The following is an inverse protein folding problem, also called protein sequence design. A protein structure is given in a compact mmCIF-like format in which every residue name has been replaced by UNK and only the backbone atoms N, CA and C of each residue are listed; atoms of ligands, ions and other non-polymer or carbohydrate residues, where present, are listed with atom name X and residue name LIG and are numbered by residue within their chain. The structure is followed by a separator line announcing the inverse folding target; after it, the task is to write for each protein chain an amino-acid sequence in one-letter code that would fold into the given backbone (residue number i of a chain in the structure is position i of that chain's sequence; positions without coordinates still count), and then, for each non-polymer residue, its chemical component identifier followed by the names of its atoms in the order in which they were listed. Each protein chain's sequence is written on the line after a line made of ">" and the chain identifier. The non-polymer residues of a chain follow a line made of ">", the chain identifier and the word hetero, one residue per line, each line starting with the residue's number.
data_IF_651285436557
#
_entry.id   IF_651285436557
#
_cell.length_a   1.000
_cell.length_b   1.000
_cell.length_c   1.000
_cell.angle_alpha   90.00
_cell.angle_beta   90.00
_cell.angle_gamma   90.00
#
_symmetry.space_group_name_H-M   'P 1'
#
loop_
_entity.id
_entity.type
_entity.pdbx_description
1 polymer ?
#
# COMPACT_ATOMS: atom_id res chain seq x y z
N UNK A 1 23.02 -0.65 6.39
CA UNK A 1 21.52 -1.07 5.70
C UNK A 1 20.86 0.17 4.31
N UNK A 2 21.17 -0.19 3.34
CA UNK A 2 20.58 0.72 2.40
C UNK A 2 19.24 0.18 2.35
N UNK A 3 17.73 1.11 2.74
CA UNK A 3 16.50 0.70 2.72
C UNK A 3 16.64 0.97 1.09
N UNK A 4 16.15 0.44 0.33
CA UNK A 4 15.81 -0.21 -0.88
C UNK A 4 14.49 0.29 -0.88
N UNK A 5 14.22 1.94 -1.11
CA UNK A 5 13.12 2.73 -1.30
C UNK A 5 12.21 2.12 -2.54
N UNK A 6 11.16 1.32 -3.09
CA UNK A 6 10.98 1.06 -4.26
C UNK A 6 9.45 1.86 -4.10
N UNK A 7 9.78 3.00 -5.22
CA UNK A 7 8.76 3.79 -5.92
C UNK A 7 7.78 3.00 -7.12
N UNK A 8 6.66 3.18 -6.90
CA UNK A 8 6.10 2.53 -7.99
C UNK A 8 4.93 3.90 -8.35
N UNK A 9 4.33 3.98 -9.66
CA UNK A 9 3.41 5.15 -9.93
C UNK A 9 2.46 3.99 -10.85
N UNK A 10 1.00 4.13 -10.58
CA UNK A 10 -0.21 3.34 -11.52
C UNK A 10 -0.91 4.36 -11.94
N UNK A 11 -1.56 4.73 -12.95
CA UNK A 11 -2.64 5.48 -12.98
C UNK A 11 -3.92 4.64 -13.70
N UNK A 12 -3.95 3.73 -13.07
CA UNK A 12 -5.64 3.37 -13.78
C UNK A 12 -6.26 2.58 -12.57
N UNK A 13 -7.68 2.74 -13.15
CA UNK A 13 -8.12 1.63 -11.24
C UNK A 13 -7.97 0.39 -11.91
N UNK A 14 -7.51 -0.30 -10.93
CA UNK A 14 -7.77 -1.80 -11.43
C UNK A 14 -6.50 -2.32 -9.65
N UNK A 15 -6.18 -3.29 -9.62
CA UNK A 15 -5.53 -4.25 -8.76
C UNK A 15 -4.18 -4.40 -9.50
N UNK A 16 -3.08 -3.87 -8.09
CA UNK A 16 -1.74 -4.11 -8.66
C UNK A 16 -1.41 -4.95 -7.27
N UNK A 17 -0.10 -5.93 -7.93
CA UNK A 17 0.19 -6.64 -6.35
C UNK A 17 1.84 -6.48 -6.72
N UNK A 18 2.37 -6.63 -5.46
CA UNK A 18 3.95 -6.37 -5.55
C UNK A 18 4.02 -7.16 -4.09
N UNK A 19 5.76 -7.79 -4.35
CA UNK A 19 6.20 -8.28 -3.26
C UNK A 19 6.97 -7.32 -2.05
N UNK A 20 7.08 -7.77 -1.11
CA UNK A 20 6.59 -6.67 0.20
C UNK A 20 8.65 -7.35 0.35
N UNK A 21 9.63 -6.42 0.10
CA UNK A 21 10.79 -6.54 0.32
C UNK A 21 11.35 -7.16 2.13
N UNK A 22 11.89 -7.96 2.32
CA UNK A 22 12.12 -8.20 3.99
C UNK A 22 12.59 -7.20 4.68
N UNK A 23 13.20 -5.90 4.05
CA UNK A 23 13.49 -5.20 5.13
C UNK A 23 12.45 -3.80 4.98
N UNK A 24 11.73 -3.78 4.41
CA UNK A 24 10.05 -2.95 4.65
C UNK A 24 9.28 -3.50 5.64
N UNK A 25 9.06 -2.52 6.21
CA UNK A 25 8.32 -2.08 7.26
C UNK A 25 6.54 -1.68 6.73
N UNK A 26 6.97 -0.85 6.01
CA UNK A 26 6.49 0.81 5.62
C UNK A 26 5.92 0.80 4.35
N UNK A 27 4.63 1.07 3.57
CA UNK A 27 3.90 1.45 2.17
C UNK A 27 3.41 2.64 2.42
N UNK A 28 4.03 4.07 1.98
CA UNK A 28 3.77 4.81 2.12
C UNK A 28 2.51 5.15 0.36
N UNK A 29 1.30 5.59 0.93
CA UNK A 29 0.32 5.78 -0.95
C UNK A 29 0.10 7.37 -0.70
N UNK A 30 0.39 8.17 -1.51
CA UNK A 30 0.14 9.00 -1.93
C UNK A 30 -1.23 9.17 -3.11
N UNK A 31 -2.34 9.65 -3.19
CA UNK A 31 -4.04 9.58 -3.26
C UNK A 31 -4.32 10.54 -4.00
N UNK A 32 -4.35 10.65 -5.28
CA UNK A 32 -4.89 12.38 -5.74
C UNK A 32 -5.99 12.29 -6.29
N UNK A 33 -6.72 11.14 -6.24
CA UNK A 33 -8.33 11.00 -6.39
C UNK A 33 -8.62 9.40 -6.10
N UNK A 34 -10.23 9.60 -5.78
CA UNK A 34 -10.88 8.41 -5.24
C UNK A 34 -10.05 7.17 -4.16
N UNK A 35 -9.82 6.36 -4.08
CA UNK A 35 -9.12 5.51 -2.87
C UNK A 35 -8.82 4.01 -3.12
N UNK A 36 -7.59 3.72 -2.48
CA UNK A 36 -7.04 2.64 -2.44
C UNK A 36 -7.21 1.89 -1.28
N UNK A 37 -7.54 0.63 -1.66
CA UNK A 37 -7.65 -0.62 -0.56
C UNK A 37 -6.86 -1.56 -0.83
N UNK A 38 -5.93 -1.39 0.67
CA UNK A 38 -4.64 -2.45 1.11
C UNK A 38 -4.70 -3.42 1.74
N UNK A 39 -4.38 -4.69 0.85
CA UNK A 39 -4.27 -6.01 1.39
C UNK A 39 -3.07 -6.74 1.20
N UNK A 40 -3.21 -7.33 2.12
CA UNK A 40 -1.58 -8.20 2.14
C UNK A 40 -1.84 -9.69 2.70
N UNK A 41 -0.86 -10.55 1.84
CA UNK A 41 -0.64 -11.98 2.42
C UNK A 41 0.78 -12.14 3.44
N UNK A 42 0.67 -13.08 4.45
CA UNK A 42 2.07 -13.30 5.24
C UNK A 42 3.13 -14.50 4.73
N UNK A 43 1.84 -15.20 4.01
CA UNK A 43 2.90 -16.22 2.57
C UNK A 43 2.23 -16.10 1.28
N UNK A 44 3.26 -17.26 0.97
CA UNK A 44 2.61 -17.05 -0.65
C UNK A 44 1.59 -18.16 -1.07
N UNK A 45 0.93 -18.72 -0.11
CA UNK A 45 -0.48 -19.56 0.08
C UNK A 45 -1.50 -19.31 0.97
N UNK A 46 -1.17 -18.03 1.65
CA UNK A 46 -1.81 -17.57 2.38
C UNK A 46 -3.15 -16.71 1.89
N UNK A 47 -4.36 -16.23 1.86
CA UNK A 47 -5.39 -15.46 1.53
C UNK A 47 -4.59 -14.14 1.95
N UNK A 48 -5.41 -13.32 1.11
CA UNK A 48 -5.40 -11.30 1.28
C UNK A 48 -6.33 -11.11 2.81
N UNK A 49 -5.72 -10.22 3.52
CA UNK A 49 -6.29 -9.39 4.48
C UNK A 49 -5.82 -8.37 4.20
N UNK A 50 -7.19 -7.29 4.94
CA UNK A 50 -6.74 -5.87 4.50
C UNK A 50 -6.19 -5.13 5.88
N UNK A 51 -4.99 -4.47 5.17
CA UNK A 51 -4.35 -3.82 6.19
C UNK A 51 -5.09 -2.53 6.69
N UNK A 52 -4.44 -2.22 7.94
CA UNK A 52 -5.04 -1.17 8.45
C UNK A 52 -3.84 0.21 8.41
N UNK A 53 -4.03 1.14 7.50
CA UNK A 53 -3.31 2.31 7.84
C UNK A 53 -3.44 3.17 8.48
N UNK A 54 -2.48 3.81 9.19
CA UNK A 54 -2.59 5.54 9.28
C UNK A 54 -2.36 6.53 8.73
N UNK A 55 -3.41 7.32 8.83
CA UNK A 55 -3.52 8.44 7.49
C UNK A 55 -2.15 9.93 8.92
N UNK A 56 -2.07 10.98 8.18
CA UNK A 56 -1.34 11.96 8.40
C UNK A 56 -1.92 12.67 9.87
N UNK A 57 -3.40 12.60 9.74
CA UNK A 57 -3.99 12.99 10.69
C UNK A 57 -4.80 12.10 11.60
N UNK A 58 -3.18 11.16 11.92
CA UNK A 58 -3.60 10.04 12.63
C UNK A 58 -4.84 8.98 13.10
N UNK A 59 -5.62 9.15 11.53
CA UNK A 59 -7.07 8.41 11.62
C UNK A 59 -6.75 7.02 10.97
N UNK A 60 -6.86 5.60 11.70
CA UNK A 60 -6.44 3.80 11.42
C UNK A 60 -7.54 4.00 10.43
N UNK A 61 -7.15 3.53 8.93
CA UNK A 61 -8.16 3.15 7.62
C UNK A 61 -7.59 2.07 6.88
N UNK A 62 -8.86 1.02 6.64
CA UNK A 62 -8.34 0.05 5.44
C UNK A 62 -8.32 0.40 4.27
N UNK A 63 -8.58 1.64 4.29
CA UNK A 63 -8.46 2.40 2.70
C UNK A 63 -7.85 3.97 2.63
N UNK A 64 -7.04 4.29 2.14
CA UNK A 64 -6.15 5.02 2.42
C UNK A 64 -7.05 6.31 0.87
N UNK A 65 -7.87 7.09 1.99
CA UNK A 65 -8.50 8.35 1.08
C UNK A 65 -7.36 8.94 -0.15
N UNK A 66 -8.25 10.27 -0.46
CA UNK A 66 -7.26 10.79 -1.07
C UNK A 66 -6.44 11.75 -0.12
N UNK A 67 -4.96 12.22 -0.31
CA UNK A 67 -4.09 12.57 1.07
C UNK A 67 -2.57 11.41 0.33
N UNK A 68 -2.38 11.55 2.33
CA UNK A 68 -0.82 10.52 1.96
C UNK A 68 -1.27 9.57 3.20
N UNK A 69 -1.16 8.30 3.21
CA UNK A 69 -1.85 7.26 3.88
C UNK A 69 -0.62 6.17 4.23
N UNK A 70 -0.37 5.93 5.56
CA UNK A 70 0.98 4.95 5.87
C UNK A 70 0.63 3.46 6.15
N UNK A 71 0.81 2.60 5.51
CA UNK A 71 0.31 1.19 6.20
C UNK A 71 1.45 0.19 6.43
N UNK A 72 1.65 -0.28 7.66
CA UNK A 72 2.49 -1.47 8.28
C UNK A 72 1.97 -2.69 7.37
N UNK A 73 3.39 -3.16 7.01
CA UNK A 73 3.88 -4.23 6.19
C UNK A 73 4.12 -5.18 6.47
N UNK A 74 4.97 -4.70 7.64
CA UNK A 74 6.02 -5.67 8.11
C UNK A 74 5.91 -7.00 8.33
N UNK A 75 6.59 -8.07 7.91
CA UNK A 75 6.07 -9.76 8.06
C UNK A 75 5.16 -9.99 6.85
N UNK A 76 4.63 -9.35 6.08
CA UNK A 76 3.46 -9.41 4.37
C UNK A 76 4.59 -9.98 3.90
N UNK A 77 4.23 -11.09 3.09
CA UNK A 77 5.03 -11.59 1.75
C UNK A 77 4.90 -10.74 0.48
N UNK A 78 3.41 -10.43 0.38
CA UNK A 78 2.95 -9.59 -0.55
C UNK A 78 1.95 -8.86 -0.07
N UNK A 79 1.72 -7.79 -1.02
CA UNK A 79 0.67 -6.52 -0.76
C UNK A 79 -0.19 -6.93 -2.01
N UNK A 80 -1.61 -6.05 -2.27
CA UNK A 80 -2.67 -6.12 -3.47
C UNK A 80 -3.13 -4.50 -2.96
N UNK A 81 -2.76 -3.77 -3.84
CA UNK A 81 -3.66 -2.29 -3.82
C UNK A 81 -4.70 -2.35 -5.19
N UNK A 82 -5.73 -2.32 -4.44
CA UNK A 82 -7.16 -2.24 -5.16
C UNK A 82 -7.18 -0.54 -5.49
N UNK A 83 -7.32 -0.02 -6.50
CA UNK A 83 -7.63 1.87 -6.55
C UNK A 83 -8.64 1.57 -7.94
N UNK A 84 -9.46 2.99 -7.01
CA UNK A 84 -10.83 3.44 -7.45
C UNK A 84 -10.82 4.39 -8.44
N UNK A 85 -9.74 5.27 -8.64
CA UNK A 85 -9.58 6.60 -9.02
C UNK A 85 -9.25 6.82 -10.59
N UNK A 86 -8.84 7.95 -10.75
CA UNK A 86 -7.86 8.05 -12.28
C UNK A 86 -7.13 8.71 -12.00
N UNK A 87 -6.20 9.27 -11.16
CA UNK A 87 -5.47 9.73 -10.85
C UNK A 87 -4.13 8.72 -10.83
N UNK A 88 -2.52 9.29 -11.07
CA UNK A 88 -1.92 8.56 -10.27
C UNK A 88 -1.49 8.21 -9.44
N UNK A 89 -1.56 7.17 -8.21
CA UNK A 89 -0.87 6.87 -6.96
C UNK A 89 0.27 6.94 -7.08
N UNK A 90 1.20 7.34 -6.49
CA UNK A 90 2.33 7.00 -5.67
C UNK A 90 2.54 6.02 -4.41
N UNK A 91 2.94 4.81 -4.64
CA UNK A 91 3.31 4.10 -3.40
C UNK A 91 4.85 4.34 -3.24
N UNK A 92 5.45 4.05 -2.13
CA UNK A 92 6.48 4.14 -1.69
C UNK A 92 6.76 3.08 -0.80
N UNK A 93 7.77 1.73 -0.69
CA UNK A 93 7.75 1.05 0.38
C UNK A 93 9.36 1.23 0.76
N UNK A 94 9.29 1.02 2.05
CA UNK A 94 10.75 1.73 3.21
C UNK A 94 10.85 0.82 4.62
#
# INVERSE_FOLDING_TARGET
>A
MTIKKEKVVFTAAGEREFHVPANASLIKLQVKSGSVTVEGKLTKDSDYIKISGVKADLTKSTVAPVGITSFDVAGYYQVKLTYTGSDDVISVMM
#
